data_IF_167600612090
#
_entry.id   IF_167600612090
#
_cell.length_a   1.000
_cell.length_b   1.000
_cell.length_c   1.000
_cell.angle_alpha   90.00
_cell.angle_beta   90.00
_cell.angle_gamma   90.00
#
_symmetry.space_group_name_H-M   'P 1'
#
loop_
_entity.id
_entity.type
_entity.pdbx_description
1 polymer ?
#
# COMPACT_ATOMS: atom_id res chain seq x y z
N UNK A 1 31.91 -64.42 49.87
CA UNK A 1 30.53 -64.05 49.87
C UNK A 1 29.87 -63.01 48.78
N UNK A 2 29.10 -63.40 47.98
CA UNK A 2 28.51 -62.43 47.43
C UNK A 2 28.99 -61.18 47.16
N UNK A 3 29.50 -60.17 46.13
CA UNK A 3 28.67 -60.20 44.68
C UNK A 3 27.40 -59.21 44.73
N UNK A 4 27.68 -58.20 43.68
CA UNK A 4 26.06 -57.33 42.87
C UNK A 4 25.59 -56.75 44.30
N UNK A 5 25.84 -55.30 44.28
CA UNK A 5 24.97 -54.36 43.98
C UNK A 5 24.93 -53.04 42.54
N UNK A 6 24.41 -54.24 41.64
CA UNK A 6 24.00 -53.66 40.42
C UNK A 6 22.82 -52.43 40.27
N UNK A 7 23.03 -51.24 40.12
CA UNK A 7 22.13 -50.71 39.43
C UNK A 7 22.61 -48.89 39.30
N UNK A 8 23.27 -48.60 38.01
CA UNK A 8 22.67 -47.37 37.60
C UNK A 8 22.76 -46.23 38.36
N UNK A 9 23.67 -45.62 38.40
CA UNK A 9 23.53 -44.00 38.75
C UNK A 9 23.46 -43.34 37.07
N UNK A 10 22.50 -43.79 36.59
CA UNK A 10 21.93 -42.85 35.19
C UNK A 10 22.17 -41.52 35.91
N UNK A 11 23.13 -41.15 34.70
CA UNK A 11 23.81 -39.27 34.01
C UNK A 11 22.21 -38.85 33.93
N UNK A 12 21.85 -38.37 34.52
CA UNK A 12 20.57 -37.31 34.50
C UNK A 12 21.06 -36.23 33.81
N UNK A 13 21.18 -36.85 32.45
CA UNK A 13 21.13 -34.98 31.41
C UNK A 13 19.23 -34.59 31.69
N UNK A 14 19.54 -34.01 32.60
CA UNK A 14 18.31 -32.70 32.75
C UNK A 14 18.78 -31.87 31.35
N UNK A 15 18.51 -32.08 30.00
CA UNK A 15 18.34 -31.24 29.08
C UNK A 15 16.89 -30.32 29.05
N UNK A 16 16.92 -29.86 30.24
CA UNK A 16 15.63 -28.72 30.78
C UNK A 16 15.53 -28.03 28.74
N UNK A 17 14.73 -28.24 27.95
CA UNK A 17 14.15 -27.75 26.77
C UNK A 17 13.72 -26.48 27.72
N UNK A 18 14.41 -25.84 28.14
CA UNK A 18 13.87 -24.27 27.72
C UNK A 18 13.39 -23.36 26.80
N UNK A 19 11.94 -24.15 26.39
CA UNK A 19 11.14 -23.35 25.74
C UNK A 19 11.09 -22.16 26.69
N UNK A 20 11.58 -21.15 26.49
CA UNK A 20 12.17 -19.97 27.36
C UNK A 20 10.43 -18.95 26.74
N UNK A 21 9.41 -18.97 27.80
CA UNK A 21 8.50 -18.58 27.04
C UNK A 21 8.78 -16.67 26.46
N UNK A 22 8.19 -16.40 25.23
CA UNK A 22 8.10 -15.56 24.32
C UNK A 22 7.92 -14.47 24.93
N UNK A 23 8.40 -13.51 25.16
CA UNK A 23 8.29 -12.34 25.62
C UNK A 23 6.33 -11.64 25.42
N UNK A 24 5.14 -11.76 25.83
CA UNK A 24 3.83 -11.49 25.93
C UNK A 24 3.84 -10.08 24.75
N UNK A 25 4.69 -9.27 25.23
CA UNK A 25 4.55 -7.91 24.34
C UNK A 25 4.96 -8.25 22.77
N UNK A 26 6.20 -8.84 22.44
CA UNK A 26 6.60 -9.63 21.23
C UNK A 26 5.58 -10.31 20.72
N UNK A 27 4.97 -11.09 21.24
CA UNK A 27 3.75 -12.13 19.86
C UNK A 27 2.83 -10.75 20.30
N UNK A 28 2.64 -9.82 20.74
CA UNK A 28 1.34 -8.62 20.68
C UNK A 28 1.46 -7.98 19.05
N UNK A 29 3.39 -7.53 19.41
CA UNK A 29 3.59 -6.63 17.80
C UNK A 29 4.05 -7.85 16.97
N UNK A 30 4.39 -8.93 17.38
CA UNK A 30 4.49 -9.94 15.51
C UNK A 30 3.11 -9.92 15.21
N UNK A 31 2.02 -10.16 16.05
CA UNK A 31 0.53 -9.97 15.59
C UNK A 31 -0.09 -8.83 15.19
N UNK A 32 0.67 -7.28 15.34
CA UNK A 32 0.24 -6.15 14.99
C UNK A 32 0.76 -6.28 13.92
N UNK A 33 2.08 -6.26 13.31
CA UNK A 33 2.68 -6.69 12.08
C UNK A 33 3.44 -5.24 11.61
N UNK A 34 3.00 -4.17 12.35
CA UNK A 34 3.14 -2.75 11.75
C UNK A 34 4.84 -2.05 12.06
N UNK A 35 4.84 -0.91 11.17
CA UNK A 35 6.57 -0.31 11.70
C UNK A 35 6.72 -0.07 13.17
N UNK A 36 5.34 1.04 12.91
CA UNK A 36 5.46 1.35 14.34
C UNK A 36 5.15 0.52 15.54
N UNK A 37 4.56 -0.60 15.47
CA UNK A 37 4.64 -1.35 16.64
C UNK A 37 6.14 -1.76 17.14
N UNK A 38 6.78 -2.54 16.02
CA UNK A 38 8.44 -2.55 16.23
C UNK A 38 9.12 -1.88 16.28
N UNK A 39 8.99 -0.35 16.48
CA UNK A 39 9.50 0.93 16.79
C UNK A 39 9.30 1.21 18.38
N UNK A 40 7.93 1.13 18.80
CA UNK A 40 7.60 0.82 19.69
C UNK A 40 8.50 -0.17 21.21
N UNK A 41 8.13 -1.07 20.54
CA UNK A 41 8.58 -2.24 21.16
C UNK A 41 10.48 -2.28 21.46
N UNK A 42 11.07 -1.99 20.10
CA UNK A 42 12.35 -1.39 20.17
C UNK A 42 12.83 -0.59 21.34
N UNK A 43 12.22 -0.02 21.58
CA UNK A 43 12.13 1.45 22.36
C UNK A 43 11.72 0.89 23.87
N UNK A 44 11.28 0.14 23.98
CA UNK A 44 10.73 -0.54 25.22
C UNK A 44 11.51 -1.31 26.08
N UNK A 45 12.42 -2.36 24.52
CA UNK A 45 13.07 -3.33 25.22
C UNK A 45 14.35 -3.62 24.06
N UNK A 46 15.04 -2.48 24.23
CA UNK A 46 16.23 -2.10 23.54
C UNK A 46 17.54 -3.08 23.30
N UNK A 47 17.50 -4.00 24.90
CA UNK A 47 18.58 -4.57 24.84
C UNK A 47 18.27 -6.11 24.76
N UNK A 48 16.59 -6.89 24.45
CA UNK A 48 16.39 -7.78 23.95
C UNK A 48 16.99 -8.32 22.93
N UNK A 49 16.91 -9.63 22.55
CA UNK A 49 17.27 -10.38 20.87
C UNK A 49 15.78 -9.99 20.34
N UNK A 50 15.05 -10.38 20.82
CA UNK A 50 13.65 -9.51 19.73
C UNK A 50 13.47 -8.24 19.07
N UNK A 51 14.43 -7.28 20.02
CA UNK A 51 14.59 -6.10 19.61
C UNK A 51 15.57 -5.93 17.96
N UNK A 52 16.21 -7.10 18.15
CA UNK A 52 17.16 -7.02 17.00
C UNK A 52 16.34 -7.52 15.73
N UNK A 53 15.25 -8.67 15.87
CA UNK A 53 14.23 -9.20 14.62
C UNK A 53 13.21 -7.49 14.44
N UNK A 54 13.00 -6.94 15.50
CA UNK A 54 11.66 -5.84 15.32
C UNK A 54 12.59 -4.84 14.29
N UNK A 55 13.52 -4.50 14.62
CA UNK A 55 14.49 -3.64 13.39
C UNK A 55 14.46 -4.28 12.05
N UNK A 56 14.63 -5.58 12.14
CA UNK A 56 15.14 -6.37 10.95
C UNK A 56 13.31 -6.53 9.84
N UNK A 57 12.42 -6.73 11.27
CA UNK A 57 11.60 -6.82 10.17
C UNK A 57 10.39 -5.57 9.98
N UNK A 58 10.81 -4.25 10.57
CA UNK A 58 10.70 -2.89 10.74
C UNK A 58 11.46 -2.49 9.35
N UNK A 59 12.39 -3.00 9.23
CA UNK A 59 12.95 -2.15 7.70
C UNK A 59 12.81 -3.12 6.88
N UNK A 60 12.15 -4.51 6.50
CA UNK A 60 11.11 -5.27 5.77
C UNK A 60 10.28 -4.62 5.18
N UNK A 61 9.39 -4.17 6.23
CA UNK A 61 8.02 -3.81 6.02
C UNK A 61 8.17 -2.07 5.09
N UNK A 62 8.91 -1.42 5.51
CA UNK A 62 9.47 -0.14 5.02
C UNK A 62 10.04 -0.48 3.34
N UNK A 63 10.98 -1.50 3.00
CA UNK A 63 10.85 -2.20 1.95
C UNK A 63 10.06 -2.63 1.29
N UNK A 64 8.92 -3.53 1.66
CA UNK A 64 7.73 -3.66 1.13
C UNK A 64 7.25 -2.69 0.81
N UNK A 65 6.95 -1.27 1.04
CA UNK A 65 5.81 -0.22 0.88
C UNK A 65 6.54 0.13 -0.21
N UNK A 66 7.79 0.27 -0.08
CA UNK A 66 8.17 1.35 -1.03
C UNK A 66 8.12 0.45 -2.80
N UNK A 67 8.55 -0.84 -2.36
CA UNK A 67 8.30 -1.81 -3.57
C UNK A 67 6.69 -1.88 -4.07
N UNK A 68 6.04 -1.84 -3.32
CA UNK A 68 4.83 -1.47 -3.34
C UNK A 68 4.12 -0.02 -4.16
N UNK A 69 5.05 0.77 -4.17
CA UNK A 69 5.14 1.99 -4.21
C UNK A 69 5.54 2.16 -5.82
N UNK A 70 6.15 1.86 -6.26
CA UNK A 70 6.95 1.64 -7.08
C UNK A 70 6.17 0.73 -8.52
N UNK A 71 5.55 -0.54 -8.00
CA UNK A 71 4.87 -1.46 -8.53
C UNK A 71 3.52 -0.89 -8.59
N UNK A 72 2.82 0.41 -7.89
CA UNK A 72 1.84 0.71 -8.19
C UNK A 72 1.87 1.75 -9.45
N UNK A 73 3.22 2.50 -9.41
CA UNK A 73 3.29 3.36 -10.54
C UNK A 73 3.65 2.75 -11.93
N UNK A 74 4.39 1.58 -11.67
CA UNK A 74 5.26 0.57 -13.27
C UNK A 74 5.58 1.42 -13.83
N UNK A 75 6.62 2.30 -13.89
CA UNK A 75 7.21 3.26 -14.64
C UNK A 75 8.82 3.43 -14.40
N UNK A 76 9.72 2.88 -15.22
CA UNK A 76 11.33 2.94 -15.27
C UNK A 76 11.43 3.74 -14.09
N UNK A 77 11.34 4.99 -14.28
CA UNK A 77 11.86 6.19 -12.86
C UNK A 77 11.49 5.73 -11.80
N UNK A 78 9.83 5.02 -11.43
CA UNK A 78 9.86 4.47 -9.67
C UNK A 78 10.41 3.64 -9.69
N UNK A 79 10.68 2.29 -10.27
CA UNK A 79 11.77 1.62 -10.52
C UNK A 79 12.83 1.95 -9.97
N UNK A 80 13.25 2.76 -11.22
CA UNK A 80 14.91 3.49 -10.44
C UNK A 80 15.12 3.70 -9.07
N UNK A 81 14.06 4.68 -8.24
CA UNK A 81 14.16 5.44 -7.28
C UNK A 81 13.83 4.32 -6.22
N UNK A 82 13.33 3.17 -6.84
CA UNK A 82 13.30 1.78 -5.93
C UNK A 82 14.48 1.57 -5.53
N UNK A 83 14.88 1.10 -6.54
CA UNK A 83 16.30 0.16 -6.79
C UNK A 83 17.56 1.15 -6.26
N UNK A 84 17.91 2.44 -6.32
CA UNK A 84 18.76 3.34 -5.83
C UNK A 84 18.22 3.40 -4.23
N UNK A 85 17.54 3.54 -3.92
CA UNK A 85 17.31 3.48 -1.96
C UNK A 85 17.45 2.01 -1.61
N UNK A 86 17.24 0.76 -2.35
CA UNK A 86 16.82 -0.32 -2.00
C UNK A 86 18.08 -1.06 -3.17
N UNK A 87 19.23 -0.85 -3.11
CA UNK A 87 20.07 -1.62 -3.63
C UNK A 87 20.10 -3.14 -3.85
N UNK A 88 20.03 -3.70 -2.15
CA UNK A 88 20.32 -4.89 -1.81
C UNK A 88 18.94 -5.49 -1.43
N UNK A 89 18.14 -4.89 -1.92
CA UNK A 89 16.54 -5.20 -1.29
C UNK A 89 15.65 -6.60 -1.68
N UNK A 90 15.58 -6.65 -0.91
CA UNK A 90 14.65 -8.16 -1.64
C UNK A 90 13.61 -8.19 -3.13
N UNK A 91 13.47 -6.36 -3.46
CA UNK A 91 12.57 -6.40 -4.54
C UNK A 91 13.77 -6.23 -5.43
N UNK A 92 14.89 -5.69 -5.16
CA UNK A 92 15.87 -5.06 -6.44
C UNK A 92 15.96 -5.74 -7.53
N UNK A 93 16.04 -7.19 -7.25
CA UNK A 93 16.46 -7.55 -8.71
C UNK A 93 14.97 -7.69 -9.72
N UNK A 94 14.06 -8.20 -8.92
CA UNK A 94 12.96 -7.99 -9.90
C UNK A 94 12.51 -6.52 -10.50
N UNK A 95 12.78 -5.46 -9.30
CA UNK A 95 12.59 -4.08 -10.12
C UNK A 95 13.19 -3.82 -10.71
N UNK A 96 14.25 -3.85 -10.94
CA UNK A 96 15.58 -4.02 -12.37
C UNK A 96 15.21 -4.54 -13.78
N UNK A 97 14.67 -6.22 -13.52
CA UNK A 97 14.18 -6.53 -14.59
C UNK A 97 12.84 -5.75 -14.83
N UNK A 98 12.14 -5.86 -13.79
CA UNK A 98 10.61 -4.65 -14.74
C UNK A 98 11.13 -3.20 -15.34
N UNK A 99 11.87 -2.31 -14.68
CA UNK A 99 12.65 -1.26 -15.33
C UNK A 99 13.27 -1.50 -16.71
N UNK A 100 14.13 -2.87 -16.93
CA UNK A 100 14.75 -3.01 -18.36
C UNK A 100 13.48 -3.14 -18.85
N UNK A 101 12.68 -4.26 -18.65
CA UNK A 101 11.58 -4.08 -19.85
C UNK A 101 10.76 -3.20 -20.14
N UNK A 102 10.32 -1.56 -19.15
CA UNK A 102 9.48 -0.93 -19.55
C UNK A 102 10.56 -0.25 -20.33
N UNK A 103 11.87 -0.02 -20.17
CA UNK A 103 12.86 0.82 -21.41
C UNK A 103 12.76 -0.02 -22.42
N UNK A 104 12.81 -1.00 -22.73
CA UNK A 104 12.79 -1.80 -23.61
C UNK A 104 11.40 -1.51 -25.08
N UNK A 105 10.47 -1.41 -23.70
CA UNK A 105 9.14 -1.15 -24.38
C UNK A 105 8.85 0.02 -24.74
N UNK A 106 9.41 0.85 -24.30
CA UNK A 106 9.42 2.49 -24.69
C UNK A 106 9.74 3.11 -26.06
N UNK A 107 8.87 3.34 -27.22
CA UNK A 107 9.19 3.64 -28.35
C UNK A 107 10.64 4.63 -28.55
N UNK A 108 11.32 4.83 -29.29
CA UNK A 108 12.33 5.68 -29.41
C UNK A 108 11.53 7.21 -29.64
N UNK A 109 11.81 7.64 -28.48
CA UNK A 109 11.60 8.83 -27.90
C UNK A 109 12.50 10.35 -28.85
N UNK A 110 12.24 10.79 -29.49
CA UNK A 110 13.60 11.15 -29.86
C UNK A 110 13.75 12.12 -28.67
N UNK A 111 15.22 12.14 -28.38
CA UNK A 111 16.15 13.04 -27.56
C UNK A 111 15.69 14.41 -28.07
N UNK A 112 15.24 14.97 -26.85
CA UNK A 112 15.18 16.32 -26.64
C UNK A 112 16.84 16.76 -26.80
N UNK A 113 17.03 17.15 -28.01
CA UNK A 113 18.90 17.79 -28.27
C UNK A 113 18.18 19.29 -27.61
N UNK A 114 19.09 18.78 -26.75
CA UNK A 114 20.09 20.37 -26.03
C UNK A 114 20.43 20.22 -24.73
N UNK A 115 21.76 19.22 -24.25
CA UNK A 115 21.82 19.63 -23.02
C UNK A 115 22.85 21.21 -23.21
N UNK A 116 22.28 22.16 -23.33
CA UNK A 116 22.42 23.32 -23.54
C UNK A 116 22.00 24.43 -23.02
N UNK A 117 21.30 24.06 -21.61
CA UNK A 117 20.69 25.17 -20.93
C UNK A 117 20.73 24.62 -18.77
N UNK A 118 21.45 24.13 -18.65
CA UNK A 118 22.03 23.70 -17.40
C UNK A 118 23.07 24.43 -16.85
N UNK A 119 23.45 25.24 -17.85
CA UNK A 119 24.75 26.46 -17.34
C UNK A 119 24.73 27.63 -17.28
N UNK A 120 23.31 28.14 -16.24
CA UNK A 120 23.35 29.27 -15.79
C UNK A 120 22.23 29.13 -15.02
N UNK A 121 22.46 28.37 -13.78
CA UNK A 121 22.05 28.70 -12.69
C UNK A 121 22.89 28.14 -11.24
N UNK A 122 23.92 27.43 -11.41
CA UNK A 122 24.74 27.51 -10.34
C UNK A 122 25.63 28.10 -10.18
N UNK A 123 24.99 29.30 -9.03
CA UNK A 123 26.13 30.39 -8.55
C UNK A 123 24.65 30.81 -7.16
N UNK A 124 24.86 30.38 -6.08
CA UNK A 124 24.76 31.19 -4.87
C UNK A 124 24.57 30.28 -3.78
N UNK A 125 25.05 29.64 -2.95
CA UNK A 125 25.86 29.35 -1.72
C UNK A 125 24.19 28.85 -0.44
N UNK A 126 24.26 27.72 -0.12
CA UNK A 126 23.97 27.69 1.56
C UNK A 126 23.62 28.54 2.28
N UNK A 127 22.41 28.42 3.06
CA UNK A 127 21.96 27.70 4.21
C UNK A 127 20.60 27.70 4.52
N UNK A 128 20.37 26.36 5.70
CA UNK A 128 19.68 26.26 6.58
C UNK A 128 18.37 25.10 6.24
N UNK A 129 18.68 24.57 7.04
CA UNK A 129 17.23 23.80 7.43
C UNK A 129 16.66 24.60 8.69
N UNK A 130 15.50 24.52 9.20
CA UNK A 130 14.57 23.75 9.20
C UNK A 130 12.54 23.40 8.97
N UNK A 131 12.32 22.19 9.09
CA UNK A 131 11.02 22.18 8.63
C UNK A 131 9.93 22.72 9.72
N UNK A 132 8.87 23.49 9.61
CA UNK A 132 7.88 23.19 10.17
C UNK A 132 6.17 22.39 9.23
N UNK A 133 5.86 21.39 10.07
CA UNK A 133 3.95 21.15 9.22
C UNK A 133 3.66 22.32 9.26
N UNK A 134 2.13 22.62 8.75
CA UNK A 134 0.82 23.18 9.37
C UNK A 134 -0.14 22.06 9.20
N UNK A 135 -0.72 22.52 10.62
CA UNK A 135 -1.68 21.83 11.03
C UNK A 135 -2.86 22.20 9.85
N UNK A 136 -3.88 21.38 10.28
CA UNK A 136 -5.78 20.96 10.19
C UNK A 136 -6.16 22.57 10.39
N UNK A 137 -6.94 23.05 9.30
CA UNK A 137 -7.92 24.46 9.63
C UNK A 137 -9.20 24.01 10.02
N UNK A 138 -10.17 24.66 11.11
CA UNK A 138 -11.30 24.23 11.99
C UNK A 138 -12.31 24.71 10.98
N UNK A 139 -13.58 24.34 11.73
CA UNK A 139 -15.04 24.30 11.99
C UNK A 139 -14.95 25.69 12.33
N UNK A 140 -15.82 26.85 11.49
CA UNK A 140 -17.11 27.54 12.13
C UNK A 140 -18.79 27.18 11.36
N UNK A 141 -19.30 26.85 12.63
CA UNK A 141 -20.70 27.14 12.42
C UNK A 141 -21.18 28.40 12.14
N UNK A 142 -22.55 29.04 11.78
CA UNK A 142 -23.09 29.44 11.73
C UNK A 142 -23.78 30.91 10.96
N UNK A 143 -24.78 30.95 10.21
CA UNK A 143 -25.37 31.55 8.49
C UNK A 143 -25.77 33.32 8.91
N UNK A 144 -26.48 34.01 8.06
CA UNK A 144 -27.21 34.09 7.53
C UNK A 144 -27.37 34.00 5.95
N UNK A 145 -28.49 33.66 5.20
CA UNK A 145 -29.38 33.98 4.11
C UNK A 145 -29.73 35.03 3.63
N UNK A 146 -30.22 35.45 2.26
CA UNK A 146 -30.99 35.12 1.41
C UNK A 146 -30.25 35.21 0.30
N UNK A 147 -30.63 34.33 -1.02
CA UNK A 147 -32.27 34.21 -1.41
C UNK A 147 -32.01 33.59 -2.97
N UNK A 148 -33.14 32.57 -2.98
CA UNK A 148 -32.98 31.33 -3.91
C UNK A 148 -33.15 31.68 -5.07
N UNK A 149 -32.37 30.78 -5.99
CA UNK A 149 -32.55 30.33 -7.19
C UNK A 149 -33.77 28.65 -7.03
N UNK A 150 -34.28 28.07 -8.12
CA UNK A 150 -35.09 26.63 -7.40
C UNK A 150 -34.42 25.55 -7.24
N UNK A 151 -34.80 24.92 -6.10
CA UNK A 151 -34.24 23.83 -5.79
C UNK A 151 -34.27 22.56 -6.93
N UNK A 152 -33.31 22.31 -7.53
CA UNK A 152 -32.66 20.46 -7.80
C UNK A 152 -32.42 20.01 -6.41
N UNK A 153 -33.19 18.90 -6.07
CA UNK A 153 -33.18 18.09 -5.13
C UNK A 153 -31.37 18.05 -4.73
N UNK A 154 -30.51 18.10 -3.52
CA UNK A 154 -29.48 17.42 -3.52
C UNK A 154 -29.64 16.32 -4.47
N UNK A 155 -28.50 15.62 -5.43
CA UNK A 155 -28.58 14.72 -5.95
C UNK A 155 -27.72 13.67 -4.93
N UNK A 156 -28.30 12.88 -4.32
CA UNK A 156 -27.40 11.58 -3.24
C UNK A 156 -26.52 10.78 -4.58
N UNK A 157 -25.11 11.68 -4.61
CA UNK A 157 -23.89 10.72 -4.98
C UNK A 157 -23.89 9.19 -4.40
N UNK A 158 -24.21 8.54 -5.35
CA UNK A 158 -24.20 6.96 -4.81
C UNK A 158 -23.46 6.14 -5.39
N UNK A 159 -22.65 5.32 -4.55
CA UNK A 159 -21.51 4.56 -5.09
C UNK A 159 -21.85 2.97 -5.63
N UNK A 160 -21.52 2.76 -6.42
CA UNK A 160 -21.53 1.42 -7.18
C UNK A 160 -20.01 0.75 -7.20
N UNK A 161 -20.49 -0.55 -6.48
CA UNK A 161 -19.24 -1.30 -6.37
C UNK A 161 -19.18 -2.26 -7.95
N UNK A 162 -18.24 -2.48 -8.23
CA UNK A 162 -18.37 -3.40 -9.51
C UNK A 162 -17.70 -4.71 -9.53
N UNK A 163 -16.83 -4.59 -8.22
CA UNK A 163 -16.22 -6.11 -7.95
C UNK A 163 -15.32 -5.45 -6.91
N UNK A 164 -14.42 -6.96 -6.32
CA UNK A 164 -13.34 -7.21 -5.71
C UNK A 164 -12.80 -8.45 -6.26
N UNK A 165 -11.19 -7.69 -6.87
CA UNK A 165 -10.44 -8.68 -7.05
C UNK A 165 -9.09 -8.81 -6.35
N UNK A 166 -8.15 -9.84 -7.11
CA UNK A 166 -6.78 -10.17 -5.92
C UNK A 166 -5.99 -9.37 -6.58
N UNK A 167 -5.81 -8.52 -7.25
CA UNK A 167 -4.72 -8.03 -8.26
C UNK A 167 -4.81 -6.25 -8.37
N UNK A 168 -4.90 -4.96 -8.16
CA UNK A 168 -5.07 -3.85 -9.01
C UNK A 168 -5.13 -3.50 -10.80
N UNK A 169 -4.39 -4.55 -11.06
CA UNK A 169 -4.42 -4.69 -12.61
C UNK A 169 -5.66 -5.21 -12.91
N UNK A 170 -6.29 -6.20 -12.15
CA UNK A 170 -7.48 -7.23 -12.60
C UNK A 170 -8.65 -6.21 -12.42
N UNK A 171 -8.90 -5.73 -11.02
CA UNK A 171 -9.47 -4.08 -11.17
C UNK A 171 -9.83 -3.61 -12.02
N UNK A 172 -8.04 -2.67 -12.63
CA UNK A 172 -8.32 -2.04 -13.70
C UNK A 172 -8.74 -2.49 -15.16
N UNK A 173 -8.32 -3.99 -15.31
CA UNK A 173 -8.79 -4.70 -16.82
C UNK A 173 -10.59 -4.54 -16.79
N UNK A 174 -11.18 -5.10 -15.63
CA UNK A 174 -12.63 -5.27 -15.61
C UNK A 174 -12.83 -3.67 -15.30
N UNK A 175 -12.64 -2.76 -15.54
CA UNK A 175 -12.89 -1.22 -15.32
C UNK A 175 -12.76 -0.84 -16.91
N UNK A 176 -11.99 -1.64 -17.57
CA UNK A 176 -11.87 -0.86 -19.09
C UNK A 176 -12.67 -1.98 -19.53
N UNK A 177 -13.28 -3.27 -19.36
CA UNK A 177 -14.36 -3.97 -19.54
C UNK A 177 -15.85 -2.96 -19.48
N UNK A 178 -15.60 -2.76 -18.18
CA UNK A 178 -17.18 -2.07 -18.12
C UNK A 178 -17.40 -0.54 -18.90
N UNK A 179 -16.07 -0.23 -18.94
CA UNK A 179 -16.26 1.08 -19.94
C UNK A 179 -16.44 0.70 -21.37
N UNK A 180 -16.39 -0.36 -21.66
CA UNK A 180 -16.97 -1.15 -23.06
C UNK A 180 -18.08 -1.01 -22.86
N UNK A 181 -18.97 -1.87 -21.96
CA UNK A 181 -20.50 -2.30 -22.02
C UNK A 181 -21.13 -0.80 -22.04
N UNK A 182 -20.68 0.19 -21.08
CA UNK A 182 -21.45 1.41 -20.39
C UNK A 182 -20.84 2.65 -20.85
N UNK A 183 -21.12 3.27 -21.90
CA UNK A 183 -20.54 4.65 -21.65
C UNK A 183 -20.69 5.27 -21.30
N UNK A 184 -21.33 5.88 -19.97
CA UNK A 184 -21.48 6.92 -19.06
C UNK A 184 -20.06 6.44 -18.06
N UNK A 185 -19.61 5.16 -17.87
CA UNK A 185 -18.16 5.20 -17.31
C UNK A 185 -17.41 5.68 -17.73
N UNK A 186 -17.35 5.92 -19.08
CA UNK A 186 -16.16 6.32 -19.55
C UNK A 186 -15.28 7.95 -18.94
N UNK A 187 -16.96 8.34 -18.77
CA UNK A 187 -16.44 9.76 -18.34
C UNK A 187 -16.34 9.66 -16.24
N UNK A 188 -16.21 9.13 -15.77
CA UNK A 188 -16.45 8.56 -14.61
C UNK A 188 -14.46 7.88 -14.11
N UNK A 189 -14.70 8.25 -13.00
CA UNK A 189 -13.29 8.03 -12.24
C UNK A 189 -13.45 6.36 -11.38
N UNK A 190 -12.54 5.27 -11.75
CA UNK A 190 -12.75 4.76 -10.44
C UNK A 190 -11.92 4.93 -9.83
N UNK A 191 -12.47 4.04 -8.43
CA UNK A 191 -11.81 4.05 -6.86
C UNK A 191 -11.73 2.65 -6.76
N UNK A 192 -10.35 2.39 -6.83
CA UNK A 192 -9.41 0.87 -6.22
C UNK A 192 -9.28 0.95 -4.78
N UNK A 193 -10.38 0.37 -3.94
CA UNK A 193 -9.76 0.56 -2.56
C UNK A 193 -9.30 -0.95 -2.06
N UNK A 194 -7.89 -0.76 -1.65
CA UNK A 194 -7.72 -2.02 -0.65
C UNK A 194 -8.37 -2.30 0.40
N UNK A 195 -8.41 -3.63 0.94
CA UNK A 195 -9.18 -3.78 1.97
C UNK A 195 -7.87 -4.00 3.51
N UNK A 196 -8.56 -3.24 4.11
CA UNK A 196 -7.00 -3.53 5.37
C UNK A 196 -7.50 -4.68 5.84
N UNK A 197 -8.29 -5.14 5.43
CA UNK A 197 -8.04 -6.60 6.03
C UNK A 197 -8.37 -7.72 5.31
N UNK A 198 -8.78 -7.63 3.66
CA UNK A 198 -8.60 -8.67 2.91
C UNK A 198 -7.73 -8.06 1.82
N UNK A 199 -7.12 -8.97 0.80
CA UNK A 199 -5.94 -8.90 -0.13
C UNK A 199 -6.67 -8.84 -1.28
N UNK A 200 -7.64 -7.94 -1.48
CA UNK A 200 -8.86 -7.70 -2.24
C UNK A 200 -8.82 -6.10 -2.70
N UNK A 201 -8.89 -5.94 -3.67
CA UNK A 201 -8.73 -4.87 -4.40
C UNK A 201 -10.43 -4.61 -5.09
N UNK A 202 -10.99 -3.13 -4.22
CA UNK A 202 -12.32 -3.05 -4.34
C UNK A 202 -12.53 -2.12 -5.42
N UNK A 203 -13.19 -2.39 -6.82
CA UNK A 203 -13.37 -1.82 -8.00
C UNK A 203 -14.48 -0.68 -7.53
N UNK A 204 -14.93 0.46 -7.14
CA UNK A 204 -15.80 1.66 -7.30
C UNK A 204 -16.09 2.92 -7.81
N UNK A 205 -17.11 3.04 -8.09
CA UNK A 205 -17.37 4.32 -9.09
C UNK A 205 -18.61 5.35 -8.24
N UNK A 206 -18.26 6.68 -8.12
CA UNK A 206 -19.52 7.38 -7.48
C UNK A 206 -20.14 7.71 -8.56
N UNK A 207 -21.21 7.97 -8.84
CA UNK A 207 -22.85 7.96 -9.78
C UNK A 207 -23.42 8.82 -9.61
N UNK A 208 -24.25 10.35 -9.99
CA UNK A 208 -24.92 11.48 -9.74
C UNK A 208 -26.38 11.11 -8.89
N UNK A 209 -26.86 9.75 -9.16
CA UNK A 209 -27.56 9.15 -9.16
C UNK A 209 -28.29 8.09 -8.77
N UNK A 210 -29.48 7.50 -8.15
CA UNK A 210 -29.16 6.10 -7.91
C UNK A 210 -30.06 5.61 -8.93
N UNK A 211 -31.30 6.01 -10.02
CA UNK A 211 -31.25 6.12 -11.10
C UNK A 211 -30.14 5.93 -12.35
N UNK A 212 -29.38 6.31 -12.46
CA UNK A 212 -28.07 5.79 -12.94
C UNK A 212 -27.47 4.63 -12.52
N UNK A 213 -27.10 4.63 -11.17
CA UNK A 213 -26.60 3.62 -10.70
C UNK A 213 -27.30 2.27 -11.08
N UNK A 214 -28.42 2.23 -10.65
CA UNK A 214 -29.15 0.94 -11.04
C UNK A 214 -28.86 0.42 -12.32
N UNK A 215 -29.02 1.83 -13.56
CA UNK A 215 -28.98 0.98 -14.88
C UNK A 215 -27.87 1.00 -15.41
N UNK A 216 -26.55 1.16 -14.79
CA UNK A 216 -25.35 1.56 -14.69
C UNK A 216 -25.50 -0.51 -14.20
N UNK A 217 -25.68 -0.54 -13.19
CA UNK A 217 -25.51 -2.25 -12.74
C UNK A 217 -26.48 -3.10 -13.46
N UNK A 218 -27.49 -2.80 -14.16
CA UNK A 218 -28.24 -3.84 -15.02
C UNK A 218 -27.57 -4.18 -15.95
N UNK A 219 -27.14 -2.89 -16.82
CA UNK A 219 -26.35 -2.92 -17.85
C UNK A 219 -24.96 -3.99 -17.96
N UNK A 220 -24.11 -3.66 -16.51
CA UNK A 220 -23.09 -4.84 -16.44
C UNK A 220 -23.03 -6.11 -15.80
N UNK A 221 -24.51 -6.54 -14.99
CA UNK A 221 -24.86 -7.85 -14.89
C UNK A 221 -25.76 -8.45 -16.47
N UNK A 222 -25.81 -8.07 -16.92
CA UNK A 222 -26.46 -7.92 -18.65
C UNK A 222 -25.54 -9.10 -18.98
N UNK A 223 -24.75 -8.21 -19.02
CA UNK A 223 -22.86 -8.76 -19.66
C UNK A 223 -22.15 -9.85 -18.60
N UNK A 224 -22.56 -9.92 -17.59
CA UNK A 224 -22.03 -11.20 -17.07
C UNK A 224 -20.56 -10.26 -15.74
N UNK A 225 -20.78 -9.11 -15.92
CA UNK A 225 -19.63 -8.68 -14.76
C UNK A 225 -20.48 -8.28 -13.79
N UNK A 226 -20.07 -8.13 -12.71
CA UNK A 226 -20.62 -7.51 -11.01
C UNK A 226 -20.86 -5.99 -10.90
N UNK A 227 -21.74 -6.37 -10.12
CA UNK A 227 -22.27 -4.78 -9.53
C UNK A 227 -23.29 -4.61 -8.39
N UNK A 228 -23.23 -4.06 -7.52
CA UNK A 228 -23.49 -3.57 -6.32
C UNK A 228 -23.37 -2.25 -5.79
N UNK A 229 -24.73 -1.87 -5.11
CA UNK A 229 -24.91 -0.23 -4.95
C UNK A 229 -24.58 -0.28 -3.31
N UNK A 230 -23.71 0.94 -3.43
CA UNK A 230 -23.51 0.73 -1.31
C UNK A 230 -24.32 1.49 -0.78
#
# INVERSE_FOLDING_TARGET
>A
MMLERNLATVLLCAAIVACSPTNPEWEKVRKLDTPEAYAQFEKQFPASQEAALARSRRAALADEREWRGANRVDTAEAYAAYIAQHPQGVWAARARARQAELIAAAPPVPTPATAEAVEKAAGVRATEEPKPAPDKPPAPEKTPAPEKPPATKPRAAVTLQLGAFSSAERAQKSWREAQGIVASLRNSKPLVVHGSGSNLYRLRVEVESRADGERICAALRKAGASCIEL
#
